data_IF_164787498937
#
_entry.id   IF_164787498937
#
_cell.length_a   1.000
_cell.length_b   1.000
_cell.length_c   1.000
_cell.angle_alpha   90.00
_cell.angle_beta   90.00
_cell.angle_gamma   90.00
#
_symmetry.space_group_name_H-M   'P 1'
#
loop_
_entity.id
_entity.type
_entity.pdbx_description
1 polymer ?
#
# COMPACT_ATOMS: atom_id res chain seq x y z
N UNK A 1 -21.41 -11.31 -31.98
CA UNK A 1 -21.61 -10.31 -33.09
C UNK A 1 -20.72 -9.84 -33.28
N UNK A 2 -19.62 -9.15 -32.56
CA UNK A 2 -18.84 -7.95 -32.85
C UNK A 2 -17.21 -9.07 -33.14
N UNK A 3 -16.76 -10.29 -32.72
CA UNK A 3 -15.55 -10.52 -33.05
C UNK A 3 -15.55 -11.30 -34.67
N UNK A 4 -16.91 -11.40 -35.21
CA UNK A 4 -16.67 -11.78 -36.77
C UNK A 4 -16.82 -10.65 -37.60
N UNK A 5 -16.92 -9.50 -37.51
CA UNK A 5 -16.52 -8.38 -38.09
C UNK A 5 -15.51 -7.78 -37.89
N UNK A 6 -14.59 -8.33 -37.34
CA UNK A 6 -12.83 -7.54 -37.19
C UNK A 6 -12.58 -8.37 -38.06
N UNK A 7 -12.66 -9.66 -38.44
CA UNK A 7 -12.26 -11.14 -39.16
C UNK A 7 -12.45 -10.67 -40.99
N UNK A 8 -13.56 -10.17 -41.04
CA UNK A 8 -13.74 -9.94 -42.54
C UNK A 8 -13.08 -8.35 -42.99
N UNK A 9 -12.81 -7.35 -42.05
CA UNK A 9 -12.30 -6.48 -42.33
C UNK A 9 -11.08 -6.70 -42.77
N UNK A 10 -9.92 -7.37 -42.10
CA UNK A 10 -8.70 -8.18 -42.34
C UNK A 10 -8.14 -8.95 -43.50
N UNK A 11 -9.21 -9.88 -44.23
CA UNK A 11 -9.10 -10.09 -45.54
C UNK A 11 -9.35 -9.33 -46.73
N UNK A 12 -10.28 -8.29 -46.55
CA UNK A 12 -10.44 -7.12 -47.90
C UNK A 12 -9.20 -6.25 -47.69
N UNK A 13 -8.23 -6.50 -46.79
CA UNK A 13 -7.25 -5.71 -47.20
C UNK A 13 -6.00 -6.52 -47.15
N UNK A 14 -5.64 -7.44 -47.03
CA UNK A 14 -4.80 -8.67 -47.47
C UNK A 14 -5.35 -8.74 -49.27
N UNK A 15 -6.32 -9.25 -49.32
CA UNK A 15 -7.01 -9.40 -50.80
C UNK A 15 -6.06 -7.69 -51.89
N UNK A 16 -6.15 -7.12 -51.32
CA UNK A 16 -5.42 -5.31 -52.37
C UNK A 16 -4.31 -5.20 -52.20
N UNK A 17 -3.58 -5.89 -51.85
CA UNK A 17 -2.15 -5.59 -51.98
C UNK A 17 -1.64 -6.74 -52.91
N UNK A 18 -2.16 -7.44 -53.33
CA UNK A 18 -1.75 -8.12 -55.23
C UNK A 18 -1.56 -7.41 -56.37
N UNK A 19 -1.87 -6.22 -56.18
CA UNK A 19 -1.78 -5.71 -57.60
C UNK A 19 -1.03 -4.20 -57.66
N UNK A 20 -0.14 -4.07 -57.10
CA UNK A 20 0.75 -3.00 -57.35
C UNK A 20 2.48 -3.53 -57.73
N UNK A 21 2.82 -3.30 -58.81
CA UNK A 21 4.19 -3.78 -59.11
C UNK A 21 4.92 -2.23 -59.05
N UNK A 22 5.42 -2.00 -57.51
CA UNK A 22 5.89 -0.77 -56.58
C UNK A 22 7.37 -1.40 -56.03
N UNK A 23 8.44 -0.17 -56.18
CA UNK A 23 10.07 -0.30 -56.31
C UNK A 23 10.03 -0.87 -54.50
N UNK A 24 11.26 -1.40 -55.56
CA UNK A 24 11.44 -2.63 -54.05
C UNK A 24 11.78 -1.67 -52.51
N UNK A 25 12.62 0.05 -52.54
CA UNK A 25 12.78 0.53 -51.59
C UNK A 25 11.44 1.16 -50.99
N UNK A 26 10.56 1.40 -51.74
CA UNK A 26 9.25 2.02 -51.03
C UNK A 26 8.29 0.82 -50.15
N UNK A 27 8.69 -0.47 -50.34
CA UNK A 27 7.99 -1.23 -49.96
C UNK A 27 9.15 -1.57 -48.07
N UNK A 28 9.93 -1.30 -48.36
CA UNK A 28 10.73 -1.39 -47.10
C UNK A 28 10.64 -0.38 -46.29
N UNK A 29 10.20 1.02 -46.40
CA UNK A 29 9.65 2.39 -45.58
C UNK A 29 8.58 1.68 -45.11
N UNK A 30 7.48 1.44 -45.90
CA UNK A 30 6.56 1.34 -45.63
C UNK A 30 6.01 -0.05 -43.99
N UNK A 31 7.16 -1.34 -44.83
CA UNK A 31 6.97 -2.38 -43.12
C UNK A 31 8.05 -1.25 -42.32
N UNK A 32 8.58 -0.82 -42.45
CA UNK A 32 9.51 0.16 -41.26
C UNK A 32 8.60 1.07 -40.46
N UNK A 33 7.49 1.80 -41.28
CA UNK A 33 6.70 2.82 -40.43
C UNK A 33 5.58 1.53 -39.93
N UNK A 34 5.30 0.62 -40.75
CA UNK A 34 3.85 -0.45 -39.85
C UNK A 34 4.64 -0.82 -38.24
N UNK A 35 5.50 -1.56 -38.61
CA UNK A 35 6.67 -1.92 -37.20
C UNK A 35 6.91 -0.97 -36.35
N UNK A 36 7.04 0.44 -36.60
CA UNK A 36 7.34 1.17 -35.96
C UNK A 36 6.07 2.23 -34.95
N UNK A 37 5.28 1.98 -35.86
CA UNK A 37 3.50 1.81 -35.00
C UNK A 37 3.39 1.21 -34.65
N UNK A 38 3.17 -0.53 -34.61
CA UNK A 38 2.68 -1.21 -33.82
C UNK A 38 3.76 -1.38 -32.78
N UNK A 39 5.21 -0.98 -32.06
CA UNK A 39 5.89 -0.97 -31.07
C UNK A 39 5.66 0.80 -30.58
N UNK A 40 4.44 1.57 -30.53
CA UNK A 40 4.46 2.78 -30.25
C UNK A 40 2.97 1.84 -29.43
N UNK A 41 2.29 0.88 -29.74
CA UNK A 41 1.34 0.54 -28.87
C UNK A 41 1.74 -0.37 -27.78
N UNK A 42 3.03 -0.75 -27.51
CA UNK A 42 3.11 -1.47 -26.06
C UNK A 42 3.19 0.09 -24.94
N UNK A 43 3.12 0.94 -25.21
CA UNK A 43 2.48 1.81 -23.94
C UNK A 43 1.53 0.91 -23.29
N UNK A 44 2.60 0.33 -21.96
CA UNK A 44 1.41 -0.63 -21.20
C UNK A 44 0.96 0.46 -20.24
N UNK A 45 -0.43 0.71 -20.70
CA UNK A 45 -1.49 0.76 -19.94
C UNK A 45 -1.72 0.01 -19.07
N UNK A 46 -1.25 0.49 -17.78
CA UNK A 46 -1.91 0.22 -16.65
C UNK A 46 -3.18 0.40 -16.55
N UNK A 47 -4.12 -0.98 -16.96
CA UNK A 47 -5.53 -0.33 -16.62
C UNK A 47 -6.07 -0.15 -15.43
N UNK A 48 -6.17 1.59 -14.90
CA UNK A 48 -6.58 1.97 -13.81
C UNK A 48 -7.92 1.23 -13.52
N UNK A 49 -7.79 0.92 -12.00
CA UNK A 49 -8.87 0.31 -11.50
C UNK A 49 -9.79 1.11 -10.90
N UNK A 50 -11.16 0.62 -11.30
CA UNK A 50 -12.34 1.22 -10.77
C UNK A 50 -13.14 1.02 -9.61
N UNK A 51 -13.36 1.86 -8.70
CA UNK A 51 -14.42 1.28 -7.79
C UNK A 51 -15.72 2.52 -7.47
N UNK A 52 -16.58 1.70 -7.00
CA UNK A 52 -17.69 2.67 -6.73
C UNK A 52 -17.84 2.18 -5.07
N UNK A 53 -17.94 3.23 -4.25
CA UNK A 53 -17.97 2.94 -2.86
C UNK A 53 -19.42 3.83 -2.59
N UNK A 54 -20.77 2.95 -2.61
CA UNK A 54 -22.02 2.97 -1.58
C UNK A 54 -21.90 3.27 -0.23
N UNK A 55 -22.19 4.35 0.34
CA UNK A 55 -22.25 4.46 1.53
C UNK A 55 -23.95 4.73 2.30
N UNK A 56 -24.29 3.85 2.78
CA UNK A 56 -25.30 4.19 3.70
C UNK A 56 -24.91 4.30 5.44
N UNK A 57 -25.51 5.31 5.76
CA UNK A 57 -24.95 5.90 6.97
C UNK A 57 -26.67 6.57 7.91
N UNK A 58 -26.83 5.94 8.64
CA UNK A 58 -27.69 5.78 9.96
C UNK A 58 -27.61 7.12 10.18
N UNK A 59 -28.81 8.39 10.82
CA UNK A 59 -28.17 9.13 11.31
C UNK A 59 -27.71 10.91 10.98
N UNK A 60 -27.04 10.66 9.95
CA UNK A 60 -26.15 11.51 9.73
C UNK A 60 -27.00 12.13 7.95
N UNK A 61 -28.34 12.08 7.96
CA UNK A 61 -28.89 13.32 6.75
C UNK A 61 -28.33 14.60 6.58
N UNK A 62 -27.93 15.05 5.14
CA UNK A 62 -27.75 16.50 5.43
C UNK A 62 -25.96 16.56 5.86
N UNK A 63 -25.50 15.83 6.32
CA UNK A 63 -23.96 15.83 6.83
C UNK A 63 -23.20 15.31 5.27
N UNK A 64 -21.97 16.01 5.71
CA UNK A 64 -20.53 15.51 4.45
C UNK A 64 -19.75 14.61 4.46
N UNK A 65 -19.74 13.46 3.67
CA UNK A 65 -18.90 12.57 3.93
C UNK A 65 -17.73 12.87 3.04
N UNK A 66 -16.37 12.36 4.10
CA UNK A 66 -15.22 12.76 3.48
C UNK A 66 -14.14 11.79 3.32
N UNK A 67 -13.80 11.49 1.72
CA UNK A 67 -13.31 10.15 1.66
C UNK A 67 -11.26 10.82 1.41
N UNK A 68 -10.63 10.38 1.95
CA UNK A 68 -9.47 10.92 1.94
C UNK A 68 -8.18 9.44 1.41
N UNK A 69 -7.55 9.31 0.61
CA UNK A 69 -6.56 8.32 0.69
C UNK A 69 -5.41 8.79 1.40
N UNK A 70 -5.15 7.62 2.60
CA UNK A 70 -4.29 7.60 3.57
C UNK A 70 -3.02 6.65 3.39
N UNK A 71 -2.16 7.27 3.03
CA UNK A 71 -0.99 6.75 2.95
C UNK A 71 -0.13 7.66 4.25
N UNK A 72 0.37 7.83 5.46
CA UNK A 72 0.87 8.32 6.44
C UNK A 72 -0.26 9.63 7.10
N UNK A 73 0.45 9.75 8.43
CA UNK A 73 -0.31 10.66 9.42
C UNK A 73 -0.15 12.01 9.20
N UNK A 74 0.43 12.44 8.17
CA UNK A 74 0.49 14.29 7.74
C UNK A 74 -0.13 14.24 6.42
N UNK A 75 -0.25 13.58 5.37
CA UNK A 75 -1.07 14.68 4.29
C UNK A 75 -2.25 13.77 3.59
N UNK A 76 -3.34 14.29 3.37
CA UNK A 76 -4.84 13.84 2.71
C UNK A 76 -4.21 14.71 1.42
N UNK A 77 -3.48 14.07 0.91
CA UNK A 77 -3.28 14.33 -0.53
C UNK A 77 -4.21 14.22 -1.85
N UNK A 78 -5.28 13.44 -1.64
CA UNK A 78 -6.33 14.20 -2.37
C UNK A 78 -8.07 13.94 -1.24
N UNK A 79 -8.50 14.61 -1.16
CA UNK A 79 -10.01 14.99 -0.56
C UNK A 79 -11.06 14.80 -1.64
N UNK A 80 -12.32 13.58 -1.59
CA UNK A 80 -12.95 13.81 -2.20
C UNK A 80 -14.35 14.22 -1.43
N UNK A 81 -15.31 14.50 -1.59
CA UNK A 81 -16.78 15.58 -0.85
C UNK A 81 -17.47 14.88 -0.83
N UNK A 82 -18.87 14.05 -0.33
CA UNK A 82 -20.30 14.19 -0.81
C UNK A 82 -21.19 14.69 0.58
N UNK A 83 -22.21 15.63 -0.48
CA UNK A 83 -23.72 15.38 0.87
C UNK A 83 -24.20 13.91 0.82
N UNK A 84 -24.61 13.62 2.33
CA UNK A 84 -25.45 12.45 2.73
C UNK A 84 -26.90 12.96 2.32
N UNK A 85 -27.87 11.70 1.36
CA UNK A 85 -28.98 12.30 0.92
C UNK A 85 -29.61 11.21 1.15
N UNK A 86 -30.95 11.13 2.29
CA UNK A 86 -31.46 10.11 2.55
C UNK A 86 -30.95 9.25 3.45
N UNK A 87 -29.43 9.42 4.17
CA UNK A 87 -28.52 8.14 4.39
C UNK A 87 -27.76 7.86 3.41
N UNK A 88 -27.47 8.39 2.27
CA UNK A 88 -26.78 7.63 1.70
C UNK A 88 -26.05 8.91 0.48
N UNK A 89 -24.92 8.31 -0.06
CA UNK A 89 -24.02 9.07 -0.98
C UNK A 89 -23.34 7.86 -1.60
N UNK A 90 -22.62 8.20 -2.80
CA UNK A 90 -21.82 7.37 -3.54
C UNK A 90 -20.68 7.99 -3.94
N UNK A 91 -19.59 7.92 -3.39
CA UNK A 91 -18.08 8.01 -4.26
C UNK A 91 -17.93 6.72 -5.68
N UNK A 92 -17.06 7.33 -6.73
CA UNK A 92 -16.68 6.81 -8.04
C UNK A 92 -15.40 7.41 -8.74
N UNK A 93 -14.45 6.49 -8.24
CA UNK A 93 -12.97 6.72 -8.92
C UNK A 93 -12.34 5.73 -9.50
N UNK A 94 -11.16 5.88 -10.02
CA UNK A 94 -10.15 5.24 -10.65
C UNK A 94 -9.24 5.10 -9.45
N UNK A 95 -8.34 3.98 -9.56
CA UNK A 95 -6.90 3.80 -8.67
C UNK A 95 -6.11 3.00 -9.38
N UNK A 96 -4.81 3.40 -9.02
CA UNK A 96 -3.88 1.97 -9.60
C UNK A 96 -3.25 1.12 -8.69
N UNK A 97 -3.22 1.29 -7.31
CA UNK A 97 -2.38 0.50 -6.25
C UNK A 97 -3.59 -0.01 -5.33
N UNK A 98 -3.79 -0.67 -4.83
CA UNK A 98 -3.92 -0.98 -3.67
C UNK A 98 -4.18 0.50 -2.42
N UNK A 99 -4.83 0.68 -1.28
CA UNK A 99 -4.22 2.13 -0.48
C UNK A 99 -5.51 1.41 0.63
N UNK A 100 -4.64 2.10 1.90
CA UNK A 100 -5.78 2.23 2.63
C UNK A 100 -6.55 3.72 2.37
N UNK A 101 -8.21 4.05 2.67
CA UNK A 101 -8.77 5.38 2.90
C UNK A 101 -9.49 5.74 4.03
N UNK A 102 -9.72 6.48 4.31
CA UNK A 102 -10.27 7.25 5.53
C UNK A 102 -11.33 7.68 5.45
N UNK A 103 -12.29 7.47 6.06
CA UNK A 103 -13.44 7.73 5.55
C UNK A 103 -14.04 8.78 6.83
N UNK A 104 -14.32 9.99 6.78
CA UNK A 104 -14.82 10.79 8.14
C UNK A 104 -16.26 11.41 7.40
N UNK A 105 -16.93 11.52 8.26
CA UNK A 105 -18.20 12.02 8.62
C UNK A 105 -18.25 13.27 9.24
N UNK A 106 -18.90 14.77 8.99
CA UNK A 106 -18.78 15.89 9.16
C UNK A 106 -19.40 15.47 11.00
N UNK A 107 -18.63 16.84 11.77
CA UNK A 107 -19.35 16.34 13.30
C UNK A 107 -19.05 15.70 13.76
N UNK A 108 -18.40 14.28 13.34
CA UNK A 108 -18.26 13.12 14.05
C UNK A 108 -16.65 13.25 13.96
N UNK A 109 -15.92 12.69 15.29
CA UNK A 109 -14.83 13.16 15.39
C UNK A 109 -13.64 11.94 15.51
N UNK A 110 -14.13 11.11 14.36
CA UNK A 110 -13.53 9.66 14.20
C UNK A 110 -13.43 9.73 12.79
N UNK A 111 -12.90 8.65 12.22
CA UNK A 111 -12.73 7.85 10.88
C UNK A 111 -12.86 6.26 11.01
N UNK A 112 -13.57 5.85 9.76
CA UNK A 112 -13.18 4.47 9.23
C UNK A 112 -12.33 4.19 8.47
N UNK A 113 -11.52 3.48 8.16
CA UNK A 113 -10.47 2.94 7.65
C UNK A 113 -10.28 1.75 6.80
N UNK A 114 -10.21 1.50 5.65
CA UNK A 114 -10.50 0.22 4.78
C UNK A 114 -10.13 0.64 3.49
N UNK A 115 -9.70 -0.58 2.69
CA UNK A 115 -9.53 -0.54 1.49
C UNK A 115 -10.28 -0.03 0.12
N UNK A 116 -9.90 0.34 -0.23
CA UNK A 116 -10.79 0.67 -1.66
C UNK A 116 -9.88 -0.06 -3.08
N UNK A 117 -10.49 -1.36 -3.01
CA UNK A 117 -10.60 -2.35 -4.40
C UNK A 117 -11.32 -1.84 -5.36
N UNK A 118 -11.25 -3.19 -6.62
CA UNK A 118 -11.88 -2.70 -7.83
C UNK A 118 -13.21 -3.49 -7.89
N UNK A 119 -14.53 -2.63 -8.26
CA UNK A 119 -15.89 -2.95 -8.14
C UNK A 119 -16.70 -2.43 -7.19
N UNK A 120 -17.27 -2.86 -6.45
CA UNK A 120 -18.42 -1.94 -5.77
C UNK A 120 -18.25 -2.59 -4.10
N UNK A 121 -17.88 -1.72 -3.87
CA UNK A 121 -18.19 -1.39 -1.95
C UNK A 121 -19.25 -0.91 -1.16
N UNK A 122 -19.42 -1.68 -0.32
CA UNK A 122 -20.45 -1.11 0.77
C UNK A 122 -20.03 -0.72 1.89
N UNK A 123 -20.11 0.66 2.51
CA UNK A 123 -19.77 0.66 4.03
C UNK A 123 -21.30 1.21 4.31
N UNK A 124 -21.42 0.23 5.52
CA UNK A 124 -23.04 0.49 6.40
C UNK A 124 -22.11 1.47 7.69
N UNK A 125 -22.45 2.42 7.84
CA UNK A 125 -22.84 2.76 9.17
C UNK A 125 -23.54 3.49 9.85
N UNK A 126 -23.54 3.45 11.53
CA UNK A 126 -24.63 4.16 12.17
C UNK A 126 -23.46 5.56 12.83
N UNK A 127 -23.83 6.78 12.42
CA UNK A 127 -23.08 7.92 13.24
C UNK A 127 -23.56 8.39 14.74
N UNK A 128 -24.35 7.60 15.11
CA UNK A 128 -24.61 7.51 16.50
C UNK A 128 -23.21 6.90 17.27
N UNK A 129 -22.78 5.71 16.57
CA UNK A 129 -21.76 5.51 17.24
C UNK A 129 -20.48 6.39 16.73
N UNK A 130 -19.92 7.17 17.49
CA UNK A 130 -18.54 7.76 17.61
C UNK A 130 -17.42 7.12 16.95
N UNK A 131 -17.35 6.10 18.03
CA UNK A 131 -15.95 4.96 17.48
C UNK A 131 -16.18 4.03 16.22
N UNK A 132 -17.27 4.25 15.50
CA UNK A 132 -17.91 3.44 14.32
C UNK A 132 -17.29 1.47 14.55
N UNK A 133 -17.03 1.76 15.52
CA UNK A 133 -17.28 0.04 16.17
C UNK A 133 -18.27 -1.10 15.21
N UNK A 134 -19.60 -0.65 14.83
CA UNK A 134 -20.20 -1.06 14.35
C UNK A 134 -20.36 -1.32 12.63
N UNK A 135 -19.44 -0.22 12.45
CA UNK A 135 -19.40 0.32 10.83
C UNK A 135 -19.04 -1.11 10.05
N UNK A 136 -19.94 -1.49 9.20
CA UNK A 136 -19.41 -2.65 8.00
C UNK A 136 -19.15 -2.46 6.28
N UNK A 137 -17.61 -3.24 6.40
CA UNK A 137 -17.61 -2.78 4.67
C UNK A 137 -17.77 -4.36 4.20
N UNK A 138 -18.80 -4.28 3.03
CA UNK A 138 -18.85 -5.59 2.43
C UNK A 138 -18.84 -4.99 0.66
N UNK A 139 -18.70 -6.69 0.07
CA UNK A 139 -18.31 -6.80 -1.17
C UNK A 139 -17.20 -6.30 -1.80
N UNK A 140 -15.94 -6.02 -0.83
CA UNK A 140 -14.70 -5.87 -0.92
C UNK A 140 -13.89 -6.97 -0.35
N UNK A 141 -13.24 -7.87 -1.16
CA UNK A 141 -12.56 -9.03 -0.83
C UNK A 141 -11.31 -8.25 -0.06
N UNK A 142 -10.60 -7.14 -0.52
CA UNK A 142 -9.28 -6.58 0.39
C UNK A 142 -9.73 -6.56 2.27
N UNK A 143 -10.92 -5.94 2.21
CA UNK A 143 -11.21 -5.78 3.49
C UNK A 143 -11.97 -7.42 4.11
N UNK A 144 -12.49 -8.17 3.76
CA UNK A 144 -12.37 -9.42 4.23
C UNK A 144 -11.32 -10.09 4.02
N UNK A 145 -10.31 -10.04 3.46
CA UNK A 145 -8.67 -10.57 4.48
C UNK A 145 -8.34 -9.66 5.27
N UNK A 146 -8.55 -8.28 5.28
CA UNK A 146 -8.76 -7.45 6.64
C UNK A 146 -8.98 -7.83 7.97
N UNK A 147 -10.26 -8.43 7.55
CA UNK A 147 -11.06 -8.93 8.97
C UNK A 147 -10.63 -10.55 9.38
N UNK A 148 -10.41 -11.12 8.19
CA UNK A 148 -9.67 -12.16 8.70
C UNK A 148 -8.13 -12.39 9.39
N UNK A 149 -7.28 -11.20 8.95
CA UNK A 149 -6.09 -11.23 9.31
C UNK A 149 -6.22 -10.68 10.89
N UNK A 150 -7.39 -9.40 11.01
CA UNK A 150 -7.04 -8.99 12.45
C UNK A 150 -7.67 -9.61 13.66
N UNK A 151 -8.70 -10.75 12.80
CA UNK A 151 -8.50 -11.90 13.98
C UNK A 151 -7.92 -12.88 14.37
N UNK A 152 -7.13 -13.42 13.24
CA UNK A 152 -5.74 -14.04 13.42
C UNK A 152 -4.82 -13.58 13.73
N UNK A 153 -4.34 -12.20 14.09
CA UNK A 153 -3.55 -11.29 14.89
C UNK A 153 -3.66 -11.15 16.34
N UNK A 154 -5.36 -10.83 16.62
CA UNK A 154 -5.73 -10.73 17.79
C UNK A 154 -5.60 -11.19 19.38
N UNK A 155 -4.75 -12.93 18.92
CA UNK A 155 -4.72 -12.65 20.28
C UNK A 155 -3.45 -12.64 20.64
N UNK A 156 -2.61 -12.19 19.50
CA UNK A 156 -1.38 -12.21 19.57
C UNK A 156 -1.29 -10.44 20.00
N UNK A 157 -1.84 -9.68 19.59
CA UNK A 157 -2.17 -8.16 19.97
C UNK A 157 -2.54 -8.12 21.63
N UNK A 158 -2.77 -8.80 22.15
CA UNK A 158 -4.02 -8.38 23.71
C UNK A 158 -2.57 -9.37 24.20
N UNK A 159 -1.46 -10.16 23.99
CA UNK A 159 -0.82 -11.13 24.44
C UNK A 159 0.30 -10.02 24.63
N UNK A 160 0.63 -9.28 23.62
CA UNK A 160 1.89 -8.24 23.65
C UNK A 160 1.09 -6.91 24.18
N UNK A 161 0.42 -6.79 24.70
CA UNK A 161 -0.49 -5.93 25.06
C UNK A 161 0.01 -6.04 26.77
N UNK A 162 -0.82 -7.32 27.27
CA UNK A 162 -0.94 -7.52 28.44
C UNK A 162 0.40 -7.70 29.22
N UNK A 163 1.82 -7.75 28.28
CA UNK A 163 2.98 -7.96 28.84
C UNK A 163 3.59 -7.19 28.76
N UNK A 164 3.08 -6.05 27.78
CA UNK A 164 4.05 -4.90 28.26
C UNK A 164 3.58 -3.82 29.11
N UNK A 165 1.74 -4.35 30.11
CA UNK A 165 1.71 -3.47 30.88
C UNK A 165 2.45 -4.24 32.15
N UNK A 166 2.92 -5.11 32.15
CA UNK A 166 3.73 -6.06 33.55
C UNK A 166 5.34 -5.24 33.57
N UNK A 167 6.03 -4.19 32.33
CA UNK A 167 6.72 -3.72 32.53
C UNK A 167 6.89 -2.57 33.44
N UNK A 168 5.46 -1.65 33.80
CA UNK A 168 5.21 -0.69 34.46
C UNK A 168 5.06 -1.06 35.77
N UNK A 169 5.60 -1.97 36.45
CA UNK A 169 5.25 -2.43 38.13
C UNK A 169 6.22 -3.36 38.31
N UNK A 170 7.49 -2.70 38.80
CA UNK A 170 8.75 -3.12 39.92
C UNK A 170 10.22 -3.65 38.90
N UNK A 171 11.06 -3.05 39.46
CA UNK A 171 12.51 -4.34 39.27
C UNK A 171 12.82 -4.98 38.46
N UNK A 172 13.94 -4.11 37.35
CA UNK A 172 14.63 -3.68 35.81
C UNK A 172 15.15 -4.91 35.19
N UNK A 173 15.78 -5.77 35.44
CA UNK A 173 16.89 -6.63 35.30
C UNK A 173 16.13 -7.75 34.56
N UNK A 174 15.73 -8.82 35.53
CA UNK A 174 15.28 -10.10 35.52
C UNK A 174 14.11 -10.04 34.57
N UNK A 175 12.94 -9.27 34.88
CA UNK A 175 12.15 -8.88 33.74
C UNK A 175 12.24 -8.16 31.95
N UNK A 176 12.56 -7.56 32.15
CA UNK A 176 13.67 -7.19 30.89
C UNK A 176 14.07 -8.22 29.94
N UNK A 177 14.67 -9.49 30.35
CA UNK A 177 15.26 -10.02 29.51
C UNK A 177 14.47 -11.33 29.38
N UNK A 178 13.12 -11.54 30.53
CA UNK A 178 11.59 -12.38 30.08
C UNK A 178 10.95 -10.95 29.10
N UNK A 179 10.55 -10.33 29.19
CA UNK A 179 10.04 -9.53 28.52
C UNK A 179 10.12 -10.02 26.85
N UNK A 180 11.08 -9.12 26.87
CA UNK A 180 12.63 -9.51 25.48
C UNK A 180 12.47 -11.01 24.64
N UNK A 181 12.39 -11.72 25.21
CA UNK A 181 12.29 -13.32 24.84
C UNK A 181 10.34 -13.51 24.94
N UNK A 182 9.84 -12.94 25.46
CA UNK A 182 8.24 -13.19 24.75
C UNK A 182 7.64 -12.73 23.85
N UNK A 183 8.17 -11.06 23.83
CA UNK A 183 8.62 -10.02 22.48
C UNK A 183 8.74 -11.04 21.03
N UNK A 184 9.68 -11.36 21.45
CA UNK A 184 10.71 -12.38 20.25
C UNK A 184 9.86 -13.44 20.04
N UNK A 185 9.23 -14.49 20.56
CA UNK A 185 8.08 -15.69 20.72
C UNK A 185 7.17 -15.00 19.73
N UNK A 186 6.38 -13.87 20.70
CA UNK A 186 5.25 -13.55 19.55
C UNK A 186 5.61 -13.12 18.38
N UNK A 187 6.62 -12.39 18.13
CA UNK A 187 7.19 -11.75 16.72
C UNK A 187 7.48 -12.72 15.69
N UNK A 188 8.08 -14.09 16.17
CA UNK A 188 8.24 -15.10 15.33
C UNK A 188 7.21 -15.23 14.86
N UNK A 189 6.13 -15.90 16.22
CA UNK A 189 4.71 -16.53 15.73
C UNK A 189 3.63 -15.63 14.76
N UNK A 190 3.91 -14.26 14.80
CA UNK A 190 3.47 -13.41 13.93
C UNK A 190 3.90 -13.43 12.65
N UNK A 191 5.27 -13.30 12.31
CA UNK A 191 5.87 -13.80 11.33
C UNK A 191 5.44 -15.24 10.23
N UNK A 192 5.60 -16.24 11.22
CA UNK A 192 5.10 -17.52 10.79
C UNK A 192 3.80 -17.57 10.29
N UNK A 193 2.76 -16.98 11.26
CA UNK A 193 1.54 -16.55 11.02
C UNK A 193 0.70 -16.58 9.52
N UNK A 194 1.74 -14.63 9.54
CA UNK A 194 1.88 -14.13 8.55
C UNK A 194 2.41 -14.88 6.95
N UNK A 195 3.43 -15.62 7.05
CA UNK A 195 3.74 -16.42 5.97
C UNK A 195 3.03 -17.42 5.35
N UNK A 196 2.20 -17.75 6.51
CA UNK A 196 1.01 -18.66 6.31
C UNK A 196 -0.04 -17.98 5.37
N UNK A 197 -0.42 -16.93 5.92
CA UNK A 197 -1.66 -16.03 5.04
C UNK A 197 -1.30 -15.78 4.08
N UNK A 198 -0.20 -14.76 3.54
CA UNK A 198 0.07 -14.64 2.45
C UNK A 198 0.42 -15.80 1.68
N UNK A 199 0.47 -16.79 1.80
CA UNK A 199 0.73 -17.80 1.06
C UNK A 199 -0.66 -18.03 0.44
N UNK A 200 -1.73 -18.33 1.27
CA UNK A 200 -2.94 -18.74 1.05
C UNK A 200 -3.37 -17.60 0.32
N UNK A 201 -3.41 -16.09 0.70
CA UNK A 201 -3.50 -14.80 0.21
C UNK A 201 -2.62 -14.06 -0.41
N UNK A 202 -1.64 -14.19 -1.75
CA UNK A 202 -0.56 -13.32 -2.14
C UNK A 202 -1.12 -12.04 -2.44
N UNK A 203 -1.91 -11.94 -2.26
CA UNK A 203 -2.53 -10.46 -3.41
C UNK A 203 -2.93 -9.64 -2.24
N UNK A 204 -2.96 -10.02 -1.05
CA UNK A 204 -3.44 -9.22 -0.02
C UNK A 204 -2.98 -7.77 0.31
N UNK A 205 -3.68 -6.70 0.06
CA UNK A 205 -2.98 -5.17 0.84
C UNK A 205 -2.74 -5.65 2.29
N UNK A 206 -3.31 -6.22 3.00
CA UNK A 206 -2.96 -6.39 4.30
C UNK A 206 -2.15 -7.03 4.93
N UNK A 207 -2.28 -8.39 4.30
CA UNK A 207 -0.89 -8.81 4.69
C UNK A 207 0.30 -8.60 3.58
N UNK A 208 0.52 -7.52 2.95
CA UNK A 208 1.14 -6.74 2.34
C UNK A 208 1.81 -5.50 3.68
N UNK A 209 1.01 -5.25 4.41
CA UNK A 209 0.89 -4.18 5.00
C UNK A 209 1.61 -4.46 6.60
N UNK A 210 1.21 -6.00 7.20
CA UNK A 210 1.61 -6.33 7.80
C UNK A 210 2.84 -6.77 7.79
N UNK A 211 3.07 -7.36 6.59
CA UNK A 211 4.80 -7.89 6.25
C UNK A 211 5.44 -6.26 6.59
N UNK A 212 5.39 -4.95 5.85
CA UNK A 212 5.94 -4.04 6.07
C UNK A 212 6.32 -3.53 7.46
N UNK A 213 5.27 -3.95 8.56
CA UNK A 213 5.35 -3.42 9.91
C UNK A 213 6.27 -4.15 10.70
N UNK A 214 6.18 -5.48 10.32
CA UNK A 214 6.59 -6.92 11.38
C UNK A 214 8.34 -7.51 10.59
N UNK A 215 8.59 -6.92 9.47
CA UNK A 215 9.80 -7.66 9.20
C UNK A 215 10.91 -7.42 9.96
N UNK A 216 11.06 -6.96 10.70
CA UNK A 216 12.77 -6.24 11.16
C UNK A 216 12.41 -6.45 12.54
N UNK A 217 11.59 -7.21 13.29
CA UNK A 217 10.93 -7.55 14.50
C UNK A 217 12.52 -8.19 14.95
N UNK A 218 12.61 -9.12 14.47
CA UNK A 218 13.84 -10.17 14.99
C UNK A 218 14.87 -10.78 13.83
N UNK A 219 15.97 -11.61 14.10
CA UNK A 219 16.41 -12.10 12.56
C UNK A 219 15.49 -13.23 11.89
N UNK A 220 14.92 -13.80 12.48
CA UNK A 220 13.98 -14.88 11.88
C UNK A 220 13.07 -13.85 10.99
N UNK A 221 12.47 -13.15 11.74
CA UNK A 221 11.44 -12.36 11.21
C UNK A 221 11.66 -11.82 9.68
N UNK A 222 12.93 -11.38 9.80
CA UNK A 222 14.00 -10.97 8.16
C UNK A 222 13.78 -12.20 7.33
N UNK A 223 14.08 -13.19 7.86
CA UNK A 223 14.21 -14.62 6.92
C UNK A 223 12.74 -14.70 6.02
N UNK A 224 11.92 -14.85 7.25
CA UNK A 224 10.37 -15.29 6.96
C UNK A 224 9.92 -13.79 5.88
N UNK A 225 10.30 -12.90 5.86
CA UNK A 225 9.89 -11.64 5.05
C UNK A 225 10.48 -11.54 3.73
N UNK A 226 11.39 -12.29 3.52
CA UNK A 226 11.98 -12.37 2.43
C UNK A 226 11.45 -13.75 1.84
N UNK A 227 11.22 -14.48 2.23
CA UNK A 227 10.08 -15.88 2.13
C UNK A 227 8.80 -15.28 1.42
N UNK A 228 8.05 -14.56 2.42
CA UNK A 228 6.57 -13.80 2.61
C UNK A 228 6.73 -13.07 1.20
N UNK A 229 7.61 -11.71 0.79
CA UNK A 229 7.82 -11.20 -0.48
C UNK A 229 8.11 -12.29 -1.91
N UNK A 230 8.30 -13.17 -1.61
CA UNK A 230 8.42 -13.91 -2.80
C UNK A 230 7.37 -14.85 -3.01
N UNK A 231 6.41 -14.52 -2.23
CA UNK A 231 5.02 -15.36 -2.57
C UNK A 231 3.97 -14.39 -2.94
N UNK A 232 4.41 -12.87 -2.52
CA UNK A 232 3.32 -11.70 -3.05
C UNK A 232 3.08 -11.56 -4.07
N UNK A 233 1.63 -10.70 -4.85
CA UNK A 233 1.28 -11.43 -6.14
C UNK A 233 1.90 -9.92 -7.08
N UNK A 234 2.24 -10.53 -7.96
CA UNK A 234 2.57 -9.31 -9.32
C UNK A 234 1.84 -8.11 -8.83
N UNK A 235 0.84 -7.84 -8.67
CA UNK A 235 0.10 -6.57 -8.50
C UNK A 235 0.55 -6.06 -7.02
N UNK A 236 1.22 -6.65 -6.56
CA UNK A 236 1.28 -6.28 -4.97
C UNK A 236 3.02 -5.85 -4.84
N UNK A 237 3.51 -6.87 -5.52
CA UNK A 237 5.48 -6.37 -5.70
C UNK A 237 5.47 -5.33 -6.91
N UNK A 238 4.73 -4.47 -7.87
CA UNK A 238 4.83 -3.91 -9.05
C UNK A 238 4.34 -2.85 -8.06
N UNK A 239 3.34 -2.27 -7.40
CA UNK A 239 2.73 -1.30 -7.01
C UNK A 239 3.96 -0.61 -6.23
N UNK A 240 3.61 1.13 -5.96
CA UNK A 240 4.55 1.70 -5.79
C UNK A 240 4.90 1.57 -4.21
N UNK A 241 4.05 1.07 -3.03
CA UNK A 241 4.21 0.23 -1.96
C UNK A 241 5.22 -0.93 -2.07
N UNK A 242 4.72 -1.64 -2.63
CA UNK A 242 5.51 -2.92 -2.80
C UNK A 242 7.35 -3.05 -3.57
N UNK A 243 7.31 -1.78 -4.19
CA UNK A 243 8.96 -1.21 -4.65
C UNK A 243 9.23 -0.40 -3.32
N UNK A 244 8.61 0.09 -1.88
CA UNK A 244 9.22 0.69 -1.35
C UNK A 244 9.60 -0.64 -0.21
N UNK A 245 8.82 -1.94 -0.26
CA UNK A 245 8.98 -2.95 0.66
C UNK A 245 10.26 -3.60 -0.12
N UNK A 246 10.27 -3.73 -1.14
CA UNK A 246 11.52 -4.52 -1.54
C UNK A 246 12.50 -3.99 -1.24
N UNK A 247 13.01 -2.44 -1.40
CA UNK A 247 14.12 -1.97 -0.55
C UNK A 247 14.44 -2.09 0.86
N UNK A 248 13.56 -2.14 1.55
CA UNK A 248 13.83 -2.21 2.40
C UNK A 248 14.02 -3.69 3.52
N UNK A 249 13.20 -4.75 2.98
CA UNK A 249 13.61 -6.03 2.56
C UNK A 249 15.00 -6.43 2.49
N UNK A 250 15.05 -6.10 1.15
CA UNK A 250 16.48 -6.51 0.61
C UNK A 250 16.90 -4.84 0.01
N UNK A 251 17.88 -4.16 1.16
CA UNK A 251 18.09 -2.89 1.09
C UNK A 251 19.46 -2.99 0.47
N UNK A 252 19.19 -2.65 -0.58
CA UNK A 252 20.34 -2.70 -1.48
C UNK A 252 21.97 -2.17 -0.35
N UNK A 253 22.92 -2.47 0.02
CA UNK A 253 24.01 -2.82 0.43
C UNK A 253 24.67 -1.35 -0.05
N UNK A 254 24.25 -0.45 -0.34
CA UNK A 254 24.72 0.65 -1.19
C UNK A 254 25.49 1.86 -0.54
N UNK A 255 25.36 1.04 1.53
CA UNK A 255 26.55 1.61 2.34
C UNK A 255 26.22 0.09 3.50
N UNK A 256 27.24 -1.15 2.90
CA UNK A 256 28.02 -1.84 3.59
C UNK A 256 28.93 -1.14 4.69
N UNK A 257 28.81 -2.10 5.94
CA UNK A 257 30.39 -1.54 6.55
C UNK A 257 31.51 -1.66 5.65
N UNK A 258 32.29 -0.39 6.13
CA UNK A 258 33.33 -0.01 4.65
C UNK A 258 33.83 0.91 4.12
N UNK A 259 32.10 1.29 3.44
CA UNK A 259 32.27 2.46 2.53
C UNK A 259 32.05 3.89 2.97
N UNK A 260 32.26 4.46 2.63
CA UNK A 260 32.51 6.41 3.01
C UNK A 260 30.93 6.85 3.40
N UNK A 261 30.99 7.25 4.78
CA UNK A 261 29.27 7.83 5.19
C UNK A 261 29.18 8.97 4.30
N UNK A 262 28.04 8.60 3.87
CA UNK A 262 27.56 9.84 2.72
C UNK A 262 27.72 11.14 3.20
N UNK A 263 27.37 12.27 2.68
CA UNK A 263 27.44 13.91 2.99
C UNK A 263 25.69 13.79 3.15
N UNK A 264 25.45 14.07 4.64
CA UNK A 264 24.29 14.55 5.11
C UNK A 264 24.13 16.12 5.56
N UNK A 265 23.56 16.45 3.81
CA UNK A 265 22.93 17.87 3.74
C UNK A 265 21.49 18.37 4.31
N UNK A 266 21.20 19.47 5.17
CA UNK A 266 19.90 20.02 5.57
C UNK A 266 19.88 21.61 5.29
N UNK A 267 18.64 21.80 4.96
CA UNK A 267 18.14 23.22 4.52
C UNK A 267 18.28 24.22 6.13
N UNK A 268 18.96 25.06 6.19
CA UNK A 268 19.01 26.10 7.76
C UNK A 268 17.65 26.91 7.54
N UNK A 269 17.28 27.64 8.36
CA UNK A 269 15.95 28.87 8.38
C UNK A 269 15.80 30.05 7.31
N UNK A 270 17.56 30.10 6.78
CA UNK A 270 17.62 31.26 5.91
C UNK A 270 17.64 30.27 4.69
N UNK A 271 17.08 29.17 4.21
CA UNK A 271 17.41 28.32 3.15
C UNK A 271 18.88 28.44 2.62
N UNK A 272 20.04 27.84 3.35
CA UNK A 272 21.24 27.71 3.21
C UNK A 272 21.30 26.38 3.20
N UNK A 273 22.25 25.15 2.14
CA UNK A 273 22.51 23.94 2.72
C UNK A 273 23.37 24.47 3.77
N UNK A 274 23.89 23.15 4.77
CA UNK A 274 24.57 22.51 5.73
C UNK A 274 24.88 21.61 5.89
N UNK A 275 26.21 20.91 5.54
CA UNK A 275 26.50 19.75 5.67
C UNK A 275 26.47 19.26 7.35
N UNK A 276 25.95 18.11 8.00
CA UNK A 276 26.74 17.38 9.14
C UNK A 276 28.25 17.18 8.95
N UNK A 277 28.97 17.67 9.91
CA UNK A 277 30.71 17.83 9.74
C UNK A 277 31.24 16.08 10.25
N UNK A 278 30.57 15.50 9.59
CA UNK A 278 30.64 13.61 9.86
C UNK A 278 32.89 13.90 9.31
N UNK A 279 33.18 13.11 10.08
CA UNK A 279 34.63 12.98 9.79
C UNK A 279 35.48 11.58 9.81
N UNK A 280 36.02 10.85 8.90
CA UNK A 280 36.61 9.35 8.80
C UNK A 280 36.94 8.93 9.97
N UNK A 281 36.78 9.29 11.56
CA UNK A 281 37.12 9.14 12.55
C UNK A 281 36.24 9.33 13.56
N UNK A 282 35.73 8.49 14.41
CA UNK A 282 34.62 8.76 15.33
C UNK A 282 33.59 7.77 15.82
N UNK A 283 32.58 7.97 16.90
CA UNK A 283 31.42 7.22 16.69
C UNK A 283 30.53 8.24 16.86
N UNK A 284 29.40 8.11 15.63
CA UNK A 284 28.40 8.87 15.38
C UNK A 284 27.41 8.95 15.75
N UNK A 285 26.42 9.13 16.28
CA UNK A 285 25.27 8.90 16.64
C UNK A 285 24.48 10.20 15.89
N UNK A 286 23.31 9.56 14.75
CA UNK A 286 22.61 10.73 14.23
C UNK A 286 21.26 10.54 14.09
N UNK A 287 20.46 11.30 14.84
CA UNK A 287 19.27 11.80 15.42
C UNK A 287 18.32 12.56 14.04
N UNK A 288 17.52 11.91 13.43
CA UNK A 288 16.36 12.66 12.72
C UNK A 288 15.17 12.80 13.35
N UNK A 289 15.23 14.08 13.52
CA UNK A 289 13.79 14.44 14.09
C UNK A 289 13.46 15.80 13.37
N UNK A 290 12.36 16.44 13.63
CA UNK A 290 11.59 17.99 13.31
C UNK A 290 11.20 18.59 14.48
N UNK A 291 11.51 19.66 14.41
CA UNK A 291 10.44 20.55 15.58
C UNK A 291 9.09 20.76 15.58
N UNK A 292 8.74 19.99 14.77
CA UNK A 292 7.19 19.65 14.86
C UNK A 292 7.03 18.57 14.91
N UNK A 293 7.67 17.27 14.93
CA UNK A 293 7.86 16.20 15.37
C UNK A 293 7.52 15.77 16.99
N UNK A 294 6.63 15.56 17.71
CA UNK A 294 6.06 15.51 18.69
C UNK A 294 7.14 14.14 19.27
N UNK A 295 6.96 12.74 18.78
CA UNK A 295 7.74 11.78 18.61
C UNK A 295 9.11 11.10 18.79
N UNK A 296 9.51 12.33 18.26
CA UNK A 296 10.71 12.27 17.29
C UNK A 296 12.31 12.00 18.76
#
# INVERSE_FOLDING_TARGET
MLLSKIYTVNLKIFHAVKTHRGNPESIFTEKIIVTLILLCFTTSSYSQKRFTLELNVANADNKIALLTNGNSRIQFTKTDTLKIINGRCTFRGEFKDYSFYSLAIDSISNNINFIIDSGKIIVDIDSKNYLFETAKVSQSIQNALKGELDEGIRLNRMLREKNQDSFLMDSIQSRRDFFLSKMNEYDLQLGEYLLTFITKYPDSYSGYNLLRDTYYYTPENKKLARQSWHLLSKNIKESDDGKYLQSIIFPDLTSPVGNKVPIFSLVDINRKSINLPIKDSGIYLIDYWASWCGPC
#
